data_IF_846863394228
#
_entry.id   IF_846863394228
#
_cell.length_a   1.000
_cell.length_b   1.000
_cell.length_c   1.000
_cell.angle_alpha   90.00
_cell.angle_beta   90.00
_cell.angle_gamma   90.00
#
_symmetry.space_group_name_H-M   'P 1'
#
loop_
_entity.id
_entity.type
_entity.pdbx_description
1 polymer ?
#
# COMPACT_ATOMS: atom_id res chain seq x y z
N UNK A 1 6.02 -3.21 -0.78
CA UNK A 1 4.75 -3.98 -0.05
C UNK A 1 4.33 -4.76 -1.55
N UNK A 2 3.94 -5.68 -1.23
CA UNK A 2 3.84 -7.17 -2.36
C UNK A 2 2.21 -6.81 -2.85
N UNK A 3 1.52 -5.49 -3.10
CA UNK A 3 0.37 -5.40 -3.08
C UNK A 3 -0.22 -6.15 -3.91
N UNK A 4 -0.10 -6.94 -5.39
CA UNK A 4 -0.54 -7.76 -5.72
C UNK A 4 -0.77 -9.32 -5.28
N UNK A 5 0.22 -9.52 -4.78
CA UNK A 5 0.50 -10.96 -4.36
C UNK A 5 1.30 -10.92 -2.80
N UNK A 6 0.26 -10.78 -1.85
CA UNK A 6 1.13 -10.02 -0.29
C UNK A 6 1.20 -12.04 0.12
N UNK A 7 1.10 -12.43 -0.54
CA UNK A 7 1.25 -13.97 -0.12
C UNK A 7 2.94 -14.25 -0.33
N UNK A 8 3.78 -13.15 -1.42
CA UNK A 8 4.83 -13.39 -2.00
C UNK A 8 5.93 -13.43 -0.26
N UNK A 9 6.61 -13.72 -0.27
CA UNK A 9 7.93 -14.30 0.47
C UNK A 9 8.65 -13.00 0.40
N UNK A 10 9.08 -11.92 1.19
CA UNK A 10 10.26 -10.75 0.86
C UNK A 10 11.18 -11.58 2.39
N UNK A 11 12.34 -11.67 1.51
CA UNK A 11 14.05 -12.22 2.33
C UNK A 11 14.10 -11.56 3.54
N UNK A 12 13.88 -10.08 3.60
CA UNK A 12 13.85 -9.56 4.86
C UNK A 12 12.87 -9.59 6.34
N UNK A 13 11.81 -11.04 6.10
CA UNK A 13 10.91 -10.99 7.17
C UNK A 13 11.41 -11.96 8.19
N UNK A 14 11.42 -11.36 9.56
CA UNK A 14 12.16 -12.74 10.10
C UNK A 14 10.81 -14.20 10.72
N UNK A 15 9.81 -14.07 10.55
CA UNK A 15 8.66 -15.05 10.43
C UNK A 15 7.96 -14.41 9.37
N UNK A 16 8.58 -15.74 8.09
CA UNK A 16 7.66 -15.20 7.11
C UNK A 16 5.95 -15.31 6.97
N UNK A 17 5.57 -16.71 7.94
CA UNK A 17 4.38 -16.63 7.74
C UNK A 17 3.13 -15.75 8.47
N UNK A 18 4.10 -15.10 9.82
CA UNK A 18 3.31 -13.96 10.61
C UNK A 18 3.60 -12.86 9.24
N UNK A 19 4.49 -12.50 9.06
CA UNK A 19 4.60 -11.45 8.42
C UNK A 19 3.16 -11.42 7.07
N UNK A 20 3.51 -12.36 6.54
CA UNK A 20 2.43 -12.44 5.11
C UNK A 20 0.89 -12.52 5.73
N UNK A 21 0.46 -13.65 6.95
CA UNK A 21 -0.66 -12.65 7.71
C UNK A 21 -0.65 -11.47 8.03
N UNK A 22 0.11 -10.91 8.49
CA UNK A 22 0.21 -9.41 8.74
C UNK A 22 -0.21 -8.68 8.41
N UNK A 23 0.31 -8.72 6.75
CA UNK A 23 -0.03 -8.07 5.48
C UNK A 23 -1.24 -8.06 4.92
N UNK A 24 -1.17 -9.58 4.97
CA UNK A 24 -2.56 -9.32 3.93
C UNK A 24 -3.87 -8.71 5.66
N UNK A 25 -4.06 -9.05 6.44
CA UNK A 25 -4.55 -7.96 7.49
C UNK A 25 -4.55 -6.69 7.17
N UNK A 26 -3.53 -6.35 7.33
CA UNK A 26 -3.36 -4.56 7.19
C UNK A 26 -4.03 -4.13 6.27
N UNK A 27 -3.44 -5.04 4.96
CA UNK A 27 -3.50 -4.31 3.13
C UNK A 27 -5.40 -4.53 3.39
N UNK A 28 -5.88 -5.76 3.56
CA UNK A 28 -7.63 -5.46 3.91
C UNK A 28 -7.76 -4.22 4.82
N UNK A 29 -7.72 -4.29 6.11
CA UNK A 29 -8.01 -3.45 7.34
C UNK A 29 -8.09 -1.73 6.33
N UNK A 30 -6.78 -1.66 5.82
CA UNK A 30 -7.13 -0.32 5.21
C UNK A 30 -7.91 -0.21 3.86
N UNK A 31 -7.93 -1.36 2.82
CA UNK A 31 -9.01 -1.27 1.96
C UNK A 31 -10.36 -1.02 2.24
N UNK A 32 -10.64 -1.89 3.43
CA UNK A 32 -12.19 -1.30 3.68
C UNK A 32 -12.25 0.08 4.47
N UNK A 33 -11.14 0.78 5.11
CA UNK A 33 -11.38 1.45 5.68
C UNK A 33 -11.04 2.95 4.93
N UNK A 34 -10.50 2.84 3.91
CA UNK A 34 -10.22 3.83 2.93
C UNK A 34 -9.14 5.04 4.31
N UNK A 35 -8.28 5.00 4.48
CA UNK A 35 -7.57 5.30 5.29
C UNK A 35 -6.46 5.36 4.94
N UNK A 36 -5.86 6.63 5.18
CA UNK A 36 -4.12 7.28 4.06
C UNK A 36 -3.06 5.98 5.56
N UNK A 37 -2.43 5.79 4.48
CA UNK A 37 -1.13 5.39 4.59
C UNK A 37 0.37 5.66 4.43
N UNK A 38 1.41 5.51 5.37
CA UNK A 38 2.71 5.84 4.95
C UNK A 38 3.62 4.52 5.23
N UNK A 39 3.99 4.08 3.61
CA UNK A 39 4.88 3.06 3.51
C UNK A 39 6.29 3.52 3.28
N UNK A 40 7.16 3.18 3.96
CA UNK A 40 8.53 3.29 4.10
C UNK A 40 9.63 3.37 2.94
N UNK A 41 9.17 2.00 2.57
CA UNK A 41 9.74 1.76 0.97
C UNK A 41 9.28 1.92 -0.19
N UNK A 42 8.03 2.75 -0.13
CA UNK A 42 7.02 3.11 -1.27
C UNK A 42 7.82 4.12 -1.72
N UNK A 43 7.49 4.52 -3.03
CA UNK A 43 8.39 5.45 -4.27
C UNK A 43 7.92 6.78 -3.08
N UNK A 44 8.75 7.68 -3.32
CA UNK A 44 8.67 9.29 -1.94
C UNK A 44 7.25 9.54 -2.53
N UNK A 45 6.26 10.49 -2.00
CA UNK A 45 6.16 10.83 -0.37
C UNK A 45 5.92 9.25 0.31
N UNK A 46 5.70 8.57 0.17
CA UNK A 46 5.36 6.77 0.45
C UNK A 46 3.95 7.13 0.83
N UNK A 47 3.28 8.04 0.74
CA UNK A 47 1.96 8.56 1.44
C UNK A 47 0.85 7.98 0.10
N UNK A 48 -0.10 7.45 0.70
CA UNK A 48 -1.25 7.36 -0.37
C UNK A 48 -2.29 6.02 0.57
N UNK A 49 -3.19 5.60 -0.40
CA UNK A 49 -4.24 4.93 0.14
C UNK A 49 -4.25 3.33 -0.45
N UNK A 50 -4.59 2.26 0.40
CA UNK A 50 -4.90 0.96 -0.22
C UNK A 50 -6.31 0.87 -1.21
N UNK A 51 -6.31 0.70 -2.43
CA UNK A 51 -7.28 0.15 -3.48
C UNK A 51 -7.57 -0.91 -3.78
N UNK A 52 -8.73 -1.42 -4.23
CA UNK A 52 -8.62 -2.80 -4.61
C UNK A 52 -9.29 -2.83 -6.01
N UNK A 53 -8.48 -3.94 -6.84
CA UNK A 53 -9.09 -3.86 -8.64
C UNK A 53 -8.57 -5.14 -8.68
N UNK A 54 -9.49 -6.12 -9.77
CA UNK A 54 -9.45 -7.47 -9.80
C UNK A 54 -9.12 -8.45 -9.11
N UNK A 55 -9.75 -8.11 -7.66
CA UNK A 55 -9.91 -9.04 -6.87
C UNK A 55 -8.35 -9.02 -5.61
N UNK A 56 -7.54 -7.76 -6.13
CA UNK A 56 -6.12 -8.11 -5.85
C UNK A 56 -5.90 -6.43 -5.16
N UNK A 57 -5.20 -5.85 -4.35
CA UNK A 57 -4.83 -4.59 -3.82
C UNK A 57 -3.77 -4.10 -4.70
N UNK A 58 -4.02 -2.72 -4.68
CA UNK A 58 -3.56 -1.85 -5.58
C UNK A 58 -3.10 -0.64 -4.11
N UNK A 59 -1.78 0.25 -4.25
CA UNK A 59 -1.37 1.10 -4.24
C UNK A 59 -1.89 2.25 -4.54
N UNK A 60 -2.55 3.18 -4.28
CA UNK A 60 -2.68 4.51 -5.11
C UNK A 60 -1.86 5.47 -3.84
N UNK A 61 -0.65 5.97 -4.96
CA UNK A 61 -0.37 7.09 -4.22
C UNK A 61 -0.83 8.31 -3.96
N UNK A 62 -0.83 9.01 -2.98
CA UNK A 62 -1.09 10.22 -3.24
C UNK A 62 -0.31 11.19 -3.91
N UNK A 63 -1.42 11.71 -5.08
CA UNK A 63 -1.11 12.99 -6.13
C UNK A 63 -0.53 14.22 -5.59
N UNK A 64 0.84 14.55 -5.97
CA UNK A 64 1.39 15.72 -5.45
C UNK A 64 0.95 16.95 -6.54
N UNK A 65 0.28 17.38 -6.55
CA UNK A 65 0.45 18.81 -7.31
C UNK A 65 1.07 19.74 -7.06
N UNK A 66 2.02 20.05 -8.47
CA UNK A 66 3.17 21.24 -8.71
C UNK A 66 2.06 22.19 -8.26
N UNK A 67 2.91 23.54 -8.00
CA UNK A 67 1.65 25.15 -8.20
C UNK A 67 1.30 24.98 -9.63
N UNK A 68 1.96 24.51 -10.72
CA UNK A 68 1.20 24.99 -11.49
C UNK A 68 0.21 23.65 -12.17
N UNK A 69 0.19 22.40 -11.34
CA UNK A 69 -1.10 21.80 -11.72
C UNK A 69 -2.51 21.93 -11.06
N UNK A 70 -2.44 23.43 -10.53
CA UNK A 70 -3.63 24.12 -9.67
C UNK A 70 -4.64 25.09 -10.71
N UNK A 71 -4.71 25.14 -11.80
CA UNK A 71 -5.74 26.37 -12.27
C UNK A 71 -6.92 26.84 -11.67
N UNK A 72 -6.44 27.77 -10.78
CA UNK A 72 -7.71 28.15 -9.99
C UNK A 72 -8.80 28.91 -11.70
#
# INVERSE_FOLDING_TARGET
>A
MLFPHPEWKFSGDTDIDLAITSRKKLLQELAVSGNWALGYHLPWPGLGHIGTSDSTFQWVPYARFAPNDIIL
#
